data_IF_681896537165
#
_entry.id   IF_681896537165
#
_cell.length_a   1.000
_cell.length_b   1.000
_cell.length_c   1.000
_cell.angle_alpha   90.00
_cell.angle_beta   90.00
_cell.angle_gamma   90.00
#
_symmetry.space_group_name_H-M   'P 1'
#
loop_
_entity.id
_entity.type
_entity.pdbx_description
1 polymer ?
#
# COMPACT_ATOMS: atom_id res chain seq x y z
N UNK A 1 16.72 5.41 18.50
CA UNK A 1 16.45 5.50 16.90
C UNK A 1 17.45 5.51 15.83
N UNK A 2 17.57 4.84 14.99
CA UNK A 2 18.43 5.20 14.05
C UNK A 2 18.04 6.09 12.99
N UNK A 3 18.71 7.58 12.82
CA UNK A 3 18.43 9.14 12.36
C UNK A 3 18.63 8.51 10.71
N UNK A 4 19.16 7.93 10.21
CA UNK A 4 19.55 7.79 9.00
C UNK A 4 18.30 7.00 8.18
N UNK A 5 17.57 6.06 9.11
CA UNK A 5 16.37 5.74 8.16
C UNK A 5 14.76 6.92 8.18
N UNK A 6 15.14 7.63 9.21
CA UNK A 6 13.64 8.50 9.15
C UNK A 6 14.73 9.70 7.67
N UNK A 7 16.30 10.07 7.94
CA UNK A 7 16.74 10.94 6.86
C UNK A 7 16.32 10.26 5.48
N UNK A 8 16.80 9.29 4.99
CA UNK A 8 16.78 8.72 4.12
C UNK A 8 15.04 8.83 3.59
N UNK A 9 14.53 8.48 4.44
CA UNK A 9 12.64 8.40 3.94
C UNK A 9 12.15 9.69 3.24
N UNK A 10 12.38 10.84 4.49
CA UNK A 10 12.41 12.48 3.95
C UNK A 10 12.71 12.74 3.16
N UNK A 11 13.96 12.04 2.48
CA UNK A 11 14.73 12.56 1.11
C UNK A 11 13.76 11.54 0.09
N UNK A 12 13.47 10.30 -0.30
CA UNK A 12 12.67 10.18 -0.69
C UNK A 12 11.06 10.74 -1.30
N UNK A 13 10.96 10.70 0.15
CA UNK A 13 10.08 11.39 0.03
C UNK A 13 9.36 12.98 -0.36
N UNK A 14 10.75 13.93 -0.57
CA UNK A 14 10.91 15.11 -0.45
C UNK A 14 10.69 15.93 0.00
N UNK A 15 10.35 15.93 1.29
CA UNK A 15 9.42 16.16 2.51
C UNK A 15 10.95 17.35 2.90
N UNK A 16 10.13 18.79 3.31
CA UNK A 16 11.28 19.70 3.99
C UNK A 16 11.26 19.64 5.12
N UNK A 17 12.29 20.83 6.07
CA UNK A 17 12.09 20.45 7.55
C UNK A 17 10.28 20.92 7.89
N UNK A 18 10.08 21.84 7.28
CA UNK A 18 8.60 21.83 7.78
C UNK A 18 8.01 21.24 7.86
N UNK A 19 8.09 20.47 7.05
CA UNK A 19 6.63 19.38 6.80
C UNK A 19 6.57 18.19 7.82
N UNK A 20 8.07 18.25 8.34
CA UNK A 20 8.53 17.46 9.68
C UNK A 20 8.18 18.12 11.13
N UNK A 21 7.61 19.13 11.43
CA UNK A 21 7.36 19.44 12.79
C UNK A 21 6.34 18.31 13.52
N UNK A 22 5.15 17.88 13.16
CA UNK A 22 4.28 16.98 13.33
C UNK A 22 3.84 15.86 13.02
N UNK A 23 5.04 15.30 12.87
CA UNK A 23 5.17 13.97 12.52
C UNK A 23 5.60 12.77 13.38
N UNK A 24 4.42 11.79 13.92
CA UNK A 24 5.41 10.79 14.45
C UNK A 24 5.92 9.42 13.74
N UNK A 25 7.41 9.06 14.03
CA UNK A 25 7.73 7.94 13.30
C UNK A 25 7.89 6.97 14.26
N UNK A 26 7.40 5.54 14.12
CA UNK A 26 7.36 4.23 14.95
C UNK A 26 7.96 3.17 14.60
N UNK A 27 9.31 3.11 14.07
CA UNK A 27 9.79 1.78 13.77
C UNK A 27 9.27 0.58 14.26
N UNK A 28 9.31 -0.31 13.81
CA UNK A 28 9.37 -2.29 14.22
C UNK A 28 10.18 -3.01 13.55
N UNK A 29 11.52 -2.82 14.22
CA UNK A 29 12.77 -3.67 13.47
C UNK A 29 12.29 -4.64 13.27
N UNK A 30 11.54 -5.48 14.26
CA UNK A 30 11.14 -7.01 14.15
C UNK A 30 10.51 -7.87 12.76
N UNK A 31 9.54 -6.25 12.38
CA UNK A 31 8.77 -6.70 11.52
C UNK A 31 9.45 -5.81 10.03
N UNK A 32 10.24 -5.20 10.20
CA UNK A 32 10.82 -4.56 8.70
C UNK A 32 9.51 -3.37 8.33
N UNK A 33 8.88 -3.39 9.25
CA UNK A 33 7.67 -2.22 9.18
C UNK A 33 7.54 -0.56 9.74
N UNK A 34 7.21 0.19 9.48
CA UNK A 34 7.21 1.77 9.92
C UNK A 34 6.04 2.26 10.11
N UNK A 35 5.19 2.69 11.28
CA UNK A 35 3.95 3.46 11.01
C UNK A 35 4.11 5.08 11.37
N UNK A 36 3.65 5.73 10.21
CA UNK A 36 4.03 6.82 10.23
C UNK A 36 2.46 7.79 10.66
N UNK A 37 2.52 8.55 11.62
CA UNK A 37 1.13 9.55 11.46
C UNK A 37 1.54 11.38 11.32
N UNK A 38 1.04 11.50 10.39
CA UNK A 38 1.30 13.11 10.42
C UNK A 38 -0.25 13.64 10.63
N UNK A 39 -0.52 15.01 10.32
CA UNK A 39 -2.05 15.71 10.43
C UNK A 39 -2.04 16.15 9.00
N UNK A 40 -0.64 16.53 8.46
CA UNK A 40 -1.41 16.80 6.89
C UNK A 40 -1.19 16.26 5.80
N UNK A 41 -2.12 16.44 5.09
CA UNK A 41 -2.23 15.16 3.90
C UNK A 41 -1.11 15.31 2.63
N UNK A 42 -0.77 16.51 2.30
CA UNK A 42 0.25 16.46 1.49
C UNK A 42 1.60 15.94 1.58
N UNK A 43 1.79 15.94 3.06
CA UNK A 43 2.69 14.83 3.59
C UNK A 43 2.52 13.21 3.68
N UNK A 44 1.30 12.88 3.41
CA UNK A 44 1.10 11.50 3.36
C UNK A 44 1.00 10.94 2.34
N UNK A 45 0.70 12.15 1.31
CA UNK A 45 0.74 11.59 -0.27
C UNK A 45 1.89 11.95 -0.48
N UNK A 46 3.09 12.20 -0.49
CA UNK A 46 4.24 12.61 -0.85
C UNK A 46 5.17 10.88 -0.01
N UNK A 47 4.64 10.54 0.66
CA UNK A 47 5.44 9.82 1.43
C UNK A 47 4.80 8.22 0.73
N UNK A 48 3.09 8.06 0.57
CA UNK A 48 3.02 7.01 -0.34
C UNK A 48 3.00 6.71 -2.10
N UNK A 49 3.54 8.21 -2.30
CA UNK A 49 4.56 8.04 -3.62
C UNK A 49 6.00 7.45 -3.65
N UNK A 50 6.85 7.19 -2.38
CA UNK A 50 7.96 6.78 -1.91
C UNK A 50 7.85 5.06 -2.38
N UNK A 51 8.56 4.46 -3.30
CA UNK A 51 9.04 3.38 -3.49
C UNK A 51 10.51 2.63 -3.23
N UNK A 52 11.29 3.40 -3.45
CA UNK A 52 12.80 3.31 -3.11
C UNK A 52 13.23 3.98 -1.78
N UNK A 53 14.21 3.18 -1.24
CA UNK A 53 14.96 4.02 -0.06
C UNK A 53 16.41 3.87 -0.04
N UNK A 54 17.52 4.29 -0.51
CA UNK A 54 18.66 4.97 -0.51
C UNK A 54 19.12 5.20 1.11
N UNK A 55 19.75 4.08 1.70
CA UNK A 55 20.95 3.84 2.46
C UNK A 55 22.16 3.74 2.44
N UNK A 56 22.91 4.54 2.92
CA UNK A 56 24.45 4.48 1.71
C UNK A 56 24.41 4.66 0.28
N UNK A 57 25.02 3.08 -0.10
CA UNK A 57 25.20 2.40 -1.53
C UNK A 57 24.23 1.86 -1.91
N UNK A 58 23.12 1.54 -0.71
CA UNK A 58 21.95 0.24 -1.04
C UNK A 58 20.97 1.28 -1.35
N UNK A 59 19.93 0.91 -2.59
CA UNK A 59 18.96 0.78 -2.44
C UNK A 59 17.91 -0.23 -1.93
N UNK A 60 17.23 0.23 -1.03
CA UNK A 60 16.06 -0.76 -0.23
C UNK A 60 14.56 -0.51 -1.11
N UNK A 61 13.78 -1.31 -1.85
CA UNK A 61 12.43 -1.11 -1.98
C UNK A 61 11.77 -1.03 -0.92
N UNK A 62 10.36 -0.25 -0.77
CA UNK A 62 9.70 0.07 0.17
C UNK A 62 8.35 0.06 -0.31
N UNK A 63 7.83 -0.16 0.58
CA UNK A 63 5.79 -0.15 0.17
C UNK A 63 5.15 0.42 1.07
N UNK A 64 4.79 1.31 0.94
CA UNK A 64 3.82 2.61 1.72
C UNK A 64 2.27 1.89 1.57
N UNK A 65 1.21 2.37 2.46
CA UNK A 65 0.04 2.30 2.08
C UNK A 65 -0.37 2.65 3.46
N UNK A 66 -1.29 3.56 3.22
CA UNK A 66 -2.66 4.47 4.25
C UNK A 66 -3.24 3.03 5.37
N UNK A 67 -2.99 3.66 6.47
CA UNK A 67 -3.60 2.63 7.41
C UNK A 67 -5.08 3.17 7.20
N UNK A 68 -5.32 1.80 7.12
CA UNK A 68 -7.10 1.66 7.22
C UNK A 68 -7.56 2.42 8.05
N UNK A 69 -8.62 3.13 7.62
CA UNK A 69 -9.75 4.07 8.81
C UNK A 69 -10.51 3.16 9.87
N UNK A 70 -10.81 3.85 10.82
CA UNK A 70 -11.64 2.87 11.82
C UNK A 70 -12.97 2.69 10.98
N UNK A 71 -13.39 3.52 10.60
CA UNK A 71 -14.57 2.73 9.42
C UNK A 71 -14.52 2.08 8.20
N UNK A 72 -14.09 1.09 8.40
CA UNK A 72 -13.07 0.54 7.74
C UNK A 72 -13.19 -1.36 8.32
N UNK A 73 -13.46 -2.19 7.19
CA UNK A 73 -13.50 -4.07 7.55
C UNK A 73 -12.75 -4.41 6.31
N UNK A 74 -12.69 -5.83 6.88
CA UNK A 74 -11.85 -6.78 6.12
C UNK A 74 -12.46 -8.19 5.74
N UNK A 75 -12.29 -8.27 4.42
CA UNK A 75 -12.74 -9.55 3.67
C UNK A 75 -11.87 -10.13 2.44
N UNK A 76 -12.20 -11.21 2.12
CA UNK A 76 -11.58 -11.85 1.06
C UNK A 76 -11.99 -12.39 -0.16
N UNK A 77 -10.81 -12.52 -0.74
CA UNK A 77 -11.79 -12.60 -2.21
C UNK A 77 -10.87 -13.71 -2.62
N UNK A 78 -11.27 -14.99 -3.07
CA UNK A 78 -10.59 -16.04 -3.47
C UNK A 78 -10.26 -16.61 -5.13
N UNK A 79 -9.80 -17.28 -5.83
CA UNK A 79 -9.70 -17.10 -7.05
C UNK A 79 -8.95 -16.18 -8.52
N UNK A 80 -8.59 -15.45 -7.78
CA UNK A 80 -7.43 -14.45 -8.25
C UNK A 80 -5.85 -15.22 -8.13
N UNK A 81 -5.40 -15.00 -9.44
CA UNK A 81 -3.93 -15.52 -10.15
C UNK A 81 -3.51 -14.93 -9.45
N UNK A 82 -2.30 -16.06 -8.41
CA UNK A 82 -1.20 -15.59 -7.85
C UNK A 82 -0.83 -14.48 -8.48
N UNK A 83 0.57 -13.89 -7.16
CA UNK A 83 1.77 -13.37 -7.68
C UNK A 83 1.09 -11.34 -8.60
N UNK A 84 -0.12 -11.32 -8.51
CA UNK A 84 -1.18 -10.08 -8.84
C UNK A 84 -0.20 -9.28 -7.96
N UNK A 85 -0.23 -8.09 -8.38
CA UNK A 85 0.55 -7.10 -7.93
C UNK A 85 -0.39 -5.97 -7.19
N UNK A 86 -0.23 -5.95 -5.95
CA UNK A 86 -1.13 -4.78 -4.70
C UNK A 86 -2.04 -3.40 -6.05
N UNK A 87 -0.70 -2.62 -6.68
CA UNK A 87 -1.47 -1.76 -7.67
C UNK A 87 -2.32 -2.32 -8.58
N UNK A 88 -2.67 -3.82 -9.01
CA UNK A 88 -2.93 -3.90 -10.38
C UNK A 88 -4.67 -4.55 -9.20
N UNK A 89 -4.27 -5.35 -8.59
CA UNK A 89 -5.36 -5.12 -7.63
C UNK A 89 -5.78 -4.63 -7.04
N UNK A 90 -5.52 -3.00 -7.22
CA UNK A 90 -6.13 -1.61 -6.38
C UNK A 90 -7.06 -1.17 -7.80
N UNK A 91 -6.81 -1.23 -8.63
CA UNK A 91 -6.89 -1.01 -9.89
C UNK A 91 -8.28 -2.01 -10.85
N UNK A 92 -8.29 -3.15 -10.82
CA UNK A 92 -9.08 -3.99 -11.26
C UNK A 92 -9.82 -4.56 -10.19
N UNK A 93 -9.95 -4.27 -9.06
CA UNK A 93 -11.12 -5.29 -8.11
C UNK A 93 -11.82 -3.98 -8.06
N UNK A 94 -13.31 -4.08 -8.35
CA UNK A 94 -14.40 -3.35 -8.23
C UNK A 94 -15.52 -4.07 -7.32
N UNK A 95 -16.43 -3.10 -6.28
CA UNK A 95 -17.18 -3.46 -5.53
C UNK A 95 -18.28 -2.72 -5.46
N UNK A 96 -19.79 -3.21 -5.56
CA UNK A 96 -20.84 -2.80 -6.24
C UNK A 96 -21.57 -1.77 -5.45
N UNK A 97 -20.76 -1.75 -4.09
CA UNK A 97 -21.78 -0.45 -3.12
C UNK A 97 -20.39 -0.15 -2.23
N UNK A 98 -19.49 -0.67 -2.06
CA UNK A 98 -18.20 -0.14 -1.18
C UNK A 98 -16.98 0.37 -1.89
N UNK A 99 -16.33 1.24 -1.05
CA UNK A 99 -14.78 1.69 -1.85
C UNK A 99 -14.15 0.69 -1.63
N UNK A 100 -13.27 0.14 -2.18
CA UNK A 100 -11.93 -0.52 -2.01
C UNK A 100 -11.00 0.42 -1.58
N UNK A 101 -10.54 0.13 -0.64
CA UNK A 101 -9.64 1.09 0.23
C UNK A 101 -7.96 0.55 0.03
N UNK A 102 -7.87 -0.93 -0.10
CA UNK A 102 -6.55 -1.78 -0.56
C UNK A 102 -6.75 -3.29 -0.32
N UNK A 103 -6.22 -3.71 -1.22
CA UNK A 103 -6.25 -4.85 -1.91
C UNK A 103 -4.50 -5.73 -1.72
N UNK A 104 -4.40 -6.94 -1.51
CA UNK A 104 -3.56 -7.26 -1.30
C UNK A 104 -3.21 -9.12 -1.45
N UNK A 105 -2.29 -9.49 -2.72
CA UNK A 105 -2.46 -11.14 -2.01
C UNK A 105 -1.76 -11.65 -0.56
N UNK A 106 -2.61 -12.72 -0.10
CA UNK A 106 -2.22 -13.41 0.92
C UNK A 106 -0.74 -14.07 0.57
N UNK A 107 -0.09 -13.60 0.35
CA UNK A 107 1.30 -14.47 0.19
C UNK A 107 0.92 -14.86 -1.29
N UNK A 108 1.93 -16.14 -1.70
CA UNK A 108 1.89 -17.08 -3.08
C UNK A 108 0.47 -18.03 -3.40
N UNK A 109 -0.58 -17.19 -2.64
CA UNK A 109 -2.23 -17.77 -3.03
C UNK A 109 -2.66 -17.20 -4.18
N UNK A 110 -3.89 -17.85 -4.29
CA UNK A 110 -4.99 -17.06 -4.81
C UNK A 110 -6.01 -16.28 -4.16
N UNK A 111 -5.91 -16.43 -2.85
CA UNK A 111 -6.57 -15.29 -1.93
C UNK A 111 -6.16 -13.71 -2.03
N UNK A 112 -6.72 -13.41 -2.14
CA UNK A 112 -6.92 -11.47 -1.54
C UNK A 112 -7.50 -11.29 -0.44
N UNK A 113 -6.79 -10.02 -0.06
CA UNK A 113 -7.69 -9.89 1.39
C UNK A 113 -7.52 -8.21 0.85
N UNK A 114 -9.06 -7.78 1.23
CA UNK A 114 -9.29 -6.62 0.92
C UNK A 114 -10.17 -5.69 1.94
N UNK A 115 -9.22 -4.28 1.85
CA UNK A 115 -9.68 -3.75 2.74
C UNK A 115 -11.35 -2.69 2.48
N UNK A 116 -12.37 -2.77 2.92
CA UNK A 116 -13.41 -1.64 2.64
C UNK A 116 -13.92 -0.76 3.24
N UNK A 117 -14.06 0.45 2.77
CA UNK A 117 -14.71 1.47 3.45
C UNK A 117 -16.36 0.93 3.97
N UNK A 118 -16.49 1.27 5.31
CA UNK A 118 -17.49 0.76 6.12
C UNK A 118 -17.63 0.11 7.26
N UNK A 119 -18.06 -0.44 7.61
CA UNK A 119 -18.10 -2.01 8.90
C UNK A 119 -19.18 -3.13 8.06
N UNK A 120 -18.97 -2.83 6.39
CA UNK A 120 -19.97 -4.08 6.09
C UNK A 120 -18.96 -4.95 4.65
N UNK A 121 -18.71 -5.72 5.09
CA UNK A 121 -18.16 -6.71 3.26
C UNK A 121 -19.18 -6.54 2.55
N UNK A 122 -18.78 -6.11 1.25
CA UNK A 122 -19.87 -6.35 -0.08
C UNK A 122 -19.77 -7.50 -0.38
N UNK A 123 -21.10 -8.11 -0.65
CA UNK A 123 -21.82 -9.24 -1.09
C UNK A 123 -21.25 -9.65 -2.47
N UNK A 124 -20.53 -8.81 -3.36
CA UNK A 124 -20.20 -9.12 -4.26
C UNK A 124 -19.38 -7.76 -5.00
N UNK A 125 -17.85 -8.55 -5.58
CA UNK A 125 -16.47 -8.13 -5.94
C UNK A 125 -16.55 -9.09 -7.33
N UNK A 126 -15.50 -7.84 -7.99
CA UNK A 126 -15.60 -8.12 -9.93
C UNK A 126 -13.81 -8.26 -9.59
N UNK A 127 -13.28 -8.70 -10.36
CA UNK A 127 -12.15 -8.57 -11.16
C UNK A 127 -12.27 -8.21 -12.18
N UNK A 128 -11.37 -7.02 -12.71
CA UNK A 128 -11.56 -6.71 -13.59
C UNK A 128 -10.64 -7.12 -14.80
N UNK A 129 -10.06 -8.53 -15.35
CA UNK A 129 -9.25 -8.53 -16.26
C UNK A 129 -8.93 -8.00 -17.25
N UNK A 130 -7.88 -6.77 -17.13
CA UNK A 130 -7.49 -6.35 -18.81
C UNK A 130 -7.20 -7.43 -19.60
N UNK A 131 -7.95 -8.38 -20.67
CA UNK A 131 -7.03 -9.15 -21.55
C UNK A 131 -5.87 -8.72 -21.80
N UNK A 132 -4.95 -10.36 -21.03
CA UNK A 132 -3.29 -10.25 -21.64
C UNK A 132 -2.96 -9.93 -23.07
N UNK A 133 -2.40 -8.79 -23.30
CA UNK A 133 -2.35 -8.88 -24.44
C UNK A 133 -1.20 -10.45 -24.80
N UNK A 134 -1.85 -11.15 -25.41
CA UNK A 134 -1.49 -12.31 -26.26
C UNK A 134 -0.58 -12.30 -27.03
N UNK A 135 0.96 -11.88 -26.37
CA UNK A 135 2.36 -11.62 -27.04
C UNK A 135 2.69 -13.35 -27.20
N UNK A 136 1.78 -13.99 -28.20
CA UNK A 136 2.67 -15.15 -28.60
C UNK A 136 1.76 -15.69 -30.17
N UNK A 137 2.30 -14.85 -30.91
CA UNK A 137 2.10 -14.81 -32.52
C UNK A 137 4.05 -14.80 -32.93
N UNK A 138 4.04 -15.41 -33.39
CA UNK A 138 5.45 -16.13 -33.81
C UNK A 138 5.97 -15.03 -35.21
#
# INVERSE_FOLDING_TARGET
MRPELTSALWGAAGLTTKDREDIIFRPRPLRNLAIISMPQSHVADALYGARDQSLGERVYPITTYFAAPDNSCKGIVPGIGPCTSSPTLAEELVARATQILQAYMMGQTNIVLVTFEGLKVSRYVRFDRHPAVDQTAR
#
